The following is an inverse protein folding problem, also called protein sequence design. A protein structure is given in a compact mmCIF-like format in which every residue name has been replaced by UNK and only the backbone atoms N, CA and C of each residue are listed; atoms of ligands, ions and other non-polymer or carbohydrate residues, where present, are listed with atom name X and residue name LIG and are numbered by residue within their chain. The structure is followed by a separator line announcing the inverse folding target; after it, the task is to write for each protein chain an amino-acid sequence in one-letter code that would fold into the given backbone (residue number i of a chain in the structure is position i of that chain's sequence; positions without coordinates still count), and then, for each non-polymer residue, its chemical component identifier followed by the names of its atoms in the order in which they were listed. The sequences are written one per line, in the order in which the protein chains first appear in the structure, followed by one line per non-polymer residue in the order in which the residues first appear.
data_IF_348889401889
#
_entry.id   IF_348889401889
#
_cell.length_a   1.000
_cell.length_b   1.000
_cell.length_c   1.000
_cell.angle_alpha   90.00
_cell.angle_beta   90.00
_cell.angle_gamma   90.00
#
_symmetry.space_group_name_H-M   'P 1'
#
loop_
_entity.id
_entity.type
_entity.pdbx_description
1 polymer ?
#
# COMPACT_ATOMS: atom_id res chain seq x y z
N UNK A 1 -27.08 -2.22 -19.07
CA UNK A 1 -27.03 -2.61 -17.95
C UNK A 1 -26.70 -1.73 -16.92
N UNK A 2 -27.04 -1.81 -15.63
CA UNK A 2 -27.01 -0.72 -14.38
C UNK A 2 -25.74 -0.55 -13.53
N UNK A 3 -25.51 0.54 -13.82
CA UNK A 3 -24.05 1.08 -12.79
C UNK A 3 -24.13 0.33 -11.47
N UNK A 4 -23.49 -0.16 -11.01
CA UNK A 4 -22.85 -0.89 -9.74
C UNK A 4 -22.67 -0.37 -8.20
N UNK A 5 -21.52 0.23 -9.60
CA UNK A 5 -21.20 1.71 -8.55
C UNK A 5 -21.89 2.86 -8.95
N UNK A 6 -23.05 3.70 -7.82
CA UNK A 6 -23.01 5.25 -7.89
C UNK A 6 -22.48 5.80 -6.86
N UNK A 7 -22.03 7.39 -7.70
CA UNK A 7 -21.42 8.21 -6.57
C UNK A 7 -22.53 8.30 -4.82
N UNK A 8 -21.71 8.26 -4.28
CA UNK A 8 -22.48 8.20 -2.56
C UNK A 8 -22.72 7.26 -2.42
N UNK A 9 -22.73 5.76 -3.19
CA UNK A 9 -23.21 4.66 -2.59
C UNK A 9 -22.23 4.13 -1.44
N UNK A 10 -22.01 3.06 -0.84
CA UNK A 10 -20.99 3.03 0.37
C UNK A 10 -21.37 1.17 0.06
N UNK A 11 -20.00 0.41 0.49
CA UNK A 11 -20.52 -0.59 0.31
C UNK A 11 -19.26 -1.44 1.45
N UNK A 12 -19.32 -2.74 1.90
CA UNK A 12 -18.34 -3.44 1.92
C UNK A 12 -17.65 -4.53 1.48
N UNK A 13 -16.44 -4.74 1.52
CA UNK A 13 -15.95 -5.37 0.90
C UNK A 13 -14.67 -6.50 1.78
N UNK A 14 -14.65 -7.59 1.69
CA UNK A 14 -13.90 -8.45 2.25
C UNK A 14 -12.41 -8.97 1.43
N UNK A 15 -11.46 -8.48 1.59
CA UNK A 15 -10.09 -8.77 1.07
C UNK A 15 -9.48 -10.08 1.36
N UNK A 16 -8.86 -11.49 0.91
CA UNK A 16 -8.27 -12.54 1.44
C UNK A 16 -7.04 -12.40 0.80
N UNK A 17 -5.86 -12.18 1.25
CA UNK A 17 -4.69 -13.21 0.74
C UNK A 17 -3.93 -13.23 1.69
N UNK A 18 -3.42 -14.36 2.50
CA UNK A 18 -3.49 -15.38 3.59
C UNK A 18 -3.71 -14.74 4.86
N UNK A 19 -4.68 -13.11 4.90
CA UNK A 19 -5.43 -12.72 5.95
C UNK A 19 -6.46 -12.31 5.51
N UNK A 20 -7.36 -12.17 6.48
CA UNK A 20 -8.63 -11.28 6.35
C UNK A 20 -8.20 -9.76 6.26
N UNK A 21 -8.96 -9.14 5.64
CA UNK A 21 -8.65 -7.06 5.26
C UNK A 21 -9.94 -7.23 5.41
N UNK A 22 -11.45 -6.17 6.46
CA UNK A 22 -12.29 -5.58 6.12
C UNK A 22 -12.13 -4.58 5.86
N UNK A 23 -12.92 -4.28 4.53
CA UNK A 23 -12.94 -2.78 3.77
C UNK A 23 -14.13 -2.06 3.85
N UNK A 24 -14.04 -0.75 4.09
CA UNK A 24 -15.31 -0.31 3.93
C UNK A 24 -15.27 1.27 2.91
N UNK A 25 -15.76 0.74 1.43
CA UNK A 25 -15.84 1.34 0.12
C UNK A 25 -17.22 2.50 -0.05
N UNK A 26 -16.84 3.89 -0.14
CA UNK A 26 -17.67 4.80 -0.93
C UNK A 26 -17.32 5.05 -2.51
N UNK A 27 -18.41 4.52 -3.24
CA UNK A 27 -18.20 5.22 -4.19
C UNK A 27 -17.99 6.93 -4.36
N UNK A 28 -16.55 7.12 -4.80
CA UNK A 28 -16.75 8.80 -5.01
C UNK A 28 -17.58 9.92 -6.72
N UNK A 29 -17.01 9.65 -7.34
CA UNK A 29 -17.21 10.34 -8.75
C UNK A 29 -16.96 9.47 -9.95
N UNK A 30 -18.03 9.60 -10.82
CA UNK A 30 -17.81 9.31 -11.89
C UNK A 30 -17.14 10.11 -13.16
N UNK A 31 -16.00 9.57 -13.63
CA UNK A 31 -15.15 10.34 -14.76
C UNK A 31 -15.70 9.61 -16.43
N UNK A 32 -15.34 10.82 -16.93
CA UNK A 32 -15.75 9.70 -18.49
C UNK A 32 -14.36 10.22 -19.46
N UNK A 33 -13.72 9.44 -19.81
CA UNK A 33 -12.27 9.31 -20.31
C UNK A 33 -12.66 8.93 -21.80
N UNK A 34 -12.24 10.20 -22.04
CA UNK A 34 -11.94 9.73 -24.34
C UNK A 34 -10.63 9.06 -24.58
N UNK A 35 -11.07 7.42 -25.11
CA UNK A 35 -9.41 7.02 -24.95
C UNK A 35 -9.53 6.88 -26.21
N UNK A 36 -8.58 6.84 -27.52
CA UNK A 36 -8.37 6.80 -28.74
C UNK A 36 -7.95 5.45 -29.21
N UNK A 37 -6.80 5.03 -27.91
CA UNK A 37 -6.64 3.73 -27.59
C UNK A 37 -4.38 4.07 -28.62
N UNK A 38 -4.13 5.60 -28.40
CA UNK A 38 -2.94 5.67 -29.04
C UNK A 38 -1.96 6.39 -28.37
N UNK A 39 -2.53 6.10 -26.43
CA UNK A 39 -1.78 6.14 -25.25
C UNK A 39 -2.56 5.71 -23.87
N UNK A 40 -1.39 5.16 -23.11
CA UNK A 40 -2.08 4.66 -21.74
C UNK A 40 -2.76 6.25 -20.85
N UNK A 41 -3.48 6.26 -20.43
CA UNK A 41 -4.41 7.38 -19.57
C UNK A 41 -4.22 6.32 -18.14
N UNK A 42 -3.42 7.42 -17.07
CA UNK A 42 -3.57 7.12 -15.76
C UNK A 42 -4.85 7.80 -14.92
N UNK A 43 -5.86 6.74 -14.76
CA UNK A 43 -6.89 7.70 -14.48
C UNK A 43 -6.88 8.22 -12.99
N UNK A 44 -6.17 7.45 -11.94
CA UNK A 44 -5.48 7.87 -10.35
C UNK A 44 -4.46 6.76 -10.02
N UNK A 45 -4.03 7.41 -9.19
CA UNK A 45 -2.85 6.60 -8.31
C UNK A 45 -2.77 6.80 -7.10
N UNK A 46 -2.84 5.99 -5.96
CA UNK A 46 -2.51 6.88 -4.63
C UNK A 46 -1.51 7.51 -4.35
N UNK A 47 -1.30 8.27 -3.92
CA UNK A 47 -0.15 9.15 -2.92
C UNK A 47 0.55 7.87 -2.07
N UNK A 48 1.90 7.76 -2.24
CA UNK A 48 2.51 6.73 -0.95
C UNK A 48 2.19 7.55 0.22
N UNK A 49 1.88 6.60 1.39
CA UNK A 49 1.78 7.35 2.90
C UNK A 49 3.37 7.88 3.35
N UNK A 50 3.56 9.20 3.65
CA UNK A 50 4.38 9.33 4.13
C UNK A 50 5.04 8.49 5.59
N UNK A 51 6.00 7.68 6.00
CA UNK A 51 6.35 6.91 6.78
C UNK A 51 7.94 7.79 7.43
N UNK A 52 7.79 7.56 9.00
CA UNK A 52 8.90 8.48 9.41
C UNK A 52 10.19 7.39 10.26
N UNK A 53 10.97 7.65 10.00
CA UNK A 53 12.25 6.61 10.94
C UNK A 53 12.10 6.99 12.11
N UNK A 54 11.83 5.54 12.92
CA UNK A 54 11.33 5.28 14.57
C UNK A 54 12.76 5.78 14.79
N UNK A 55 13.55 5.62 14.48
CA UNK A 55 15.13 6.07 14.60
C UNK A 55 16.03 7.33 14.68
N UNK A 56 15.51 7.90 13.34
CA UNK A 56 16.54 9.20 12.96
C UNK A 56 15.00 10.27 12.59
N UNK A 57 14.10 9.62 12.21
CA UNK A 57 13.32 10.65 11.75
C UNK A 57 13.53 11.17 10.58
N UNK A 58 14.25 10.93 9.29
CA UNK A 58 14.40 10.53 7.99
C UNK A 58 13.26 9.86 7.32
N UNK A 59 12.79 10.17 6.33
CA UNK A 59 11.63 9.09 5.25
C UNK A 59 11.82 7.97 5.62
N UNK A 60 10.76 6.99 6.06
CA UNK A 60 11.66 5.67 5.98
C UNK A 60 10.82 5.01 5.18
N UNK A 61 11.47 3.81 4.57
CA UNK A 61 11.42 2.89 3.44
C UNK A 61 11.61 1.39 3.64
N UNK A 62 11.41 0.86 4.64
CA UNK A 62 11.76 -0.43 5.18
C UNK A 62 10.39 -0.66 6.35
N UNK A 63 9.76 -1.45 6.44
CA UNK A 63 9.29 -2.28 7.63
C UNK A 63 9.72 -3.13 8.28
N UNK A 64 10.35 -3.06 9.64
CA UNK A 64 10.83 -4.60 9.63
C UNK A 64 9.72 -5.35 11.11
N UNK A 65 9.33 -6.32 11.05
CA UNK A 65 8.26 -7.46 11.65
C UNK A 65 8.98 -8.30 12.11
N UNK A 66 9.74 -8.19 13.45
CA UNK A 66 10.83 -9.47 14.14
C UNK A 66 9.35 -9.73 15.30
N UNK A 67 8.33 -8.95 15.69
CA UNK A 67 7.57 -9.30 16.46
C UNK A 67 6.34 -8.64 16.80
N UNK A 68 6.17 -7.93 15.48
CA UNK A 68 4.61 -7.65 15.22
C UNK A 68 5.05 -6.05 15.66
N UNK A 69 6.06 -5.74 15.53
CA UNK A 69 6.12 -4.20 15.66
C UNK A 69 6.19 -3.49 14.42
N UNK A 70 5.35 -2.47 14.97
CA UNK A 70 5.35 -1.11 14.10
C UNK A 70 6.70 -0.22 13.65
N UNK A 71 7.65 -1.28 13.24
CA UNK A 71 9.31 -0.01 13.55
C UNK A 71 8.80 0.20 11.99
N UNK A 72 9.69 1.32 11.78
CA UNK A 72 9.69 1.92 10.41
C UNK A 72 11.44 2.02 9.99
N UNK A 73 12.03 1.76 9.02
CA UNK A 73 13.46 2.17 9.37
C UNK A 73 13.41 3.04 7.84
N UNK A 74 14.43 4.03 7.87
CA UNK A 74 15.08 4.68 6.81
C UNK A 74 16.33 3.45 6.20
N UNK A 75 16.44 3.82 4.74
CA UNK A 75 17.84 2.98 4.41
C UNK A 75 19.27 3.14 5.06
N UNK A 76 19.22 3.74 6.05
CA UNK A 76 20.70 3.89 6.58
C UNK A 76 20.47 3.30 8.11
N UNK A 77 19.30 3.37 8.74
CA UNK A 77 18.94 2.76 10.15
C UNK A 77 18.78 1.41 9.50
N UNK A 78 18.21 0.70 8.42
CA UNK A 78 17.84 -0.54 8.08
C UNK A 78 19.16 -1.37 8.06
N UNK A 79 20.21 -1.01 8.11
CA UNK A 79 21.92 -1.43 7.82
C UNK A 79 22.59 -1.73 8.94
N UNK A 80 21.89 -1.61 10.10
CA UNK A 80 21.84 -1.92 11.69
C UNK A 80 22.50 -3.29 11.83
N UNK A 81 23.34 -4.46 11.62
CA UNK A 81 24.13 -5.51 11.91
C UNK A 81 23.42 -5.74 13.03
N UNK A 82 22.32 -5.77 13.75
CA UNK A 82 21.49 -6.77 14.97
C UNK A 82 20.56 -6.35 14.42
N UNK A 83 19.61 -6.14 13.26
CA UNK A 83 19.04 -6.58 12.86
C UNK A 83 18.56 -7.83 12.16
N UNK A 84 18.14 -8.71 12.34
CA UNK A 84 17.68 -9.66 10.43
C UNK A 84 17.03 -9.39 9.13
N UNK A 85 17.69 -9.06 8.41
CA UNK A 85 17.46 -8.75 7.78
C UNK A 85 15.65 -9.93 6.85
N UNK A 86 15.15 -10.87 7.04
CA UNK A 86 14.05 -11.65 7.29
C UNK A 86 12.89 -11.00 7.25
N UNK A 87 13.10 -10.06 8.21
CA UNK A 87 11.98 -9.59 8.80
C UNK A 87 12.14 -7.72 8.05
N UNK A 88 12.96 -7.67 7.66
CA UNK A 88 12.91 -6.31 6.61
C UNK A 88 12.46 -6.21 5.56
N UNK A 89 10.69 -5.74 5.33
CA UNK A 89 9.91 -5.69 4.22
C UNK A 89 10.13 -4.35 3.95
N UNK A 90 10.16 -3.96 2.45
CA UNK A 90 9.83 -2.59 1.91
C UNK A 90 7.82 -2.45 2.21
N UNK A 91 8.36 -0.82 2.40
CA UNK A 91 7.20 0.24 2.37
C UNK A 91 6.55 0.43 1.02
N UNK A 92 5.23 0.21 0.85
CA UNK A 92 4.63 -0.29 -0.31
C UNK A 92 3.32 0.67 -0.47
N UNK A 93 3.01 1.08 -1.21
CA UNK A 93 1.95 2.33 -1.28
C UNK A 93 0.43 0.92 -1.68
N UNK A 94 0.45 0.12 -0.66
CA UNK A 94 -0.59 -1.28 -0.04
C UNK A 94 -0.77 -1.03 1.35
N UNK A 95 -2.02 -0.90 1.87
CA UNK A 95 -2.47 -1.12 3.75
C UNK A 95 -1.86 -2.55 3.77
N UNK A 96 -1.48 -3.50 2.64
CA UNK A 96 -1.12 -4.68 3.42
C UNK A 96 0.61 -4.44 3.19
N UNK A 97 1.54 -3.23 3.72
CA UNK A 97 2.80 -2.98 4.10
C UNK A 97 3.06 -3.51 5.45
N UNK A 98 4.13 -4.52 5.36
CA UNK A 98 4.33 -5.31 6.61
C UNK A 98 3.37 -6.60 6.93
N UNK A 99 2.93 -6.86 6.22
CA UNK A 99 1.83 -8.01 6.86
C UNK A 99 2.24 -9.22 5.60
N UNK A 100 2.83 -10.36 6.47
CA UNK A 100 3.16 -11.51 5.97
C UNK A 100 3.77 -11.42 5.00
N UNK A 101 4.55 -11.31 4.74
CA UNK A 101 6.17 -11.13 3.64
C UNK A 101 5.73 -10.38 2.08
N UNK A 102 4.66 -9.58 2.54
CA UNK A 102 4.02 -8.69 1.52
C UNK A 102 5.00 -7.81 0.62
N UNK A 103 5.62 -7.78 -0.06
CA UNK A 103 6.70 -6.99 -1.01
C UNK A 103 6.09 -5.81 -1.62
N UNK A 104 4.31 -6.04 -2.58
CA UNK A 104 4.26 -5.40 -3.30
C UNK A 104 4.01 -6.38 -4.66
N UNK A 105 3.30 -5.80 -5.78
CA UNK A 105 3.63 -6.04 -7.09
C UNK A 105 4.76 -5.88 -7.63
N UNK A 106 6.05 -6.53 -8.19
CA UNK A 106 6.41 -6.11 -8.99
C UNK A 106 6.17 -6.11 -10.35
N UNK A 107 6.11 -4.83 -11.39
CA UNK A 107 5.93 -4.72 -12.94
C UNK A 107 7.43 -5.03 -13.43
N UNK A 108 7.57 -5.64 -14.31
CA UNK A 108 8.58 -6.12 -15.18
C UNK A 108 8.45 -5.58 -16.89
#
# INVERSE_FOLDING_TARGET
MKPILIPGNSFEYIYDYGSTTELRLKAGEQVRIKNTGEAIIVLGMNDPPAWTCSECGKPATFHYNEEDNETVLCNECSENPDLDECYLLPITNSPRTGVCAYEGGRYD
#
